data_IF_310055105829
#
_entry.id   IF_310055105829
#
_cell.length_a   1.000
_cell.length_b   1.000
_cell.length_c   1.000
_cell.angle_alpha   90.00
_cell.angle_beta   90.00
_cell.angle_gamma   90.00
#
_symmetry.space_group_name_H-M   'P 1'
#
loop_
_entity.id
_entity.type
_entity.pdbx_description
1 polymer ?
#
# COMPACT_ATOMS: atom_id res chain seq x y z
N UNK A 1 5.61 16.08 -13.17
CA UNK A 1 4.98 16.24 -14.25
C UNK A 1 6.67 16.00 -15.66
N UNK A 2 5.89 15.40 -16.62
CA UNK A 2 7.57 15.38 -17.47
C UNK A 2 7.58 16.53 -17.99
N UNK A 3 9.08 16.35 -18.02
CA UNK A 3 10.18 17.00 -18.83
C UNK A 3 9.72 17.43 -20.31
N UNK A 4 9.55 16.14 -21.14
CA UNK A 4 9.33 16.55 -22.17
C UNK A 4 7.97 15.04 -22.38
N UNK A 5 7.37 15.38 -23.64
CA UNK A 5 6.15 14.63 -23.81
C UNK A 5 5.19 14.52 -22.79
N UNK A 6 3.93 13.53 -22.71
CA UNK A 6 3.31 13.28 -22.26
C UNK A 6 2.73 12.48 -21.40
N UNK A 7 1.78 12.55 -20.32
CA UNK A 7 1.69 11.38 -19.69
C UNK A 7 -0.33 11.43 -20.08
N UNK A 8 -1.13 10.78 -20.44
CA UNK A 8 -2.43 10.37 -20.77
C UNK A 8 -2.96 9.32 -20.01
N UNK A 9 -3.67 9.49 -19.35
CA UNK A 9 -4.97 9.11 -18.43
C UNK A 9 -6.29 8.83 -19.38
N UNK A 10 -6.60 7.59 -19.69
CA UNK A 10 -7.79 7.61 -20.80
C UNK A 10 -7.65 8.47 -22.06
N UNK A 11 -6.47 8.51 -22.64
CA UNK A 11 -6.09 9.40 -23.84
C UNK A 11 -6.41 10.88 -23.49
N UNK A 12 -6.50 11.64 -22.01
CA UNK A 12 -6.11 12.90 -21.61
C UNK A 12 -5.13 13.14 -21.65
N UNK A 13 -4.70 14.29 -21.03
CA UNK A 13 -3.17 14.90 -20.40
C UNK A 13 -3.76 14.75 -19.32
N UNK A 14 -2.33 14.11 -18.25
CA UNK A 14 -2.59 14.34 -16.45
C UNK A 14 -2.98 15.79 -16.31
N UNK A 15 -2.29 16.47 -17.00
CA UNK A 15 -2.30 18.08 -16.25
C UNK A 15 -3.97 18.95 -17.01
N UNK A 16 -4.59 18.06 -17.20
CA UNK A 16 -6.10 18.42 -17.68
C UNK A 16 -6.72 18.11 -16.52
N UNK A 17 -6.90 17.41 -15.73
CA UNK A 17 -7.57 17.04 -14.56
C UNK A 17 -7.76 17.74 -13.72
N UNK A 18 -8.85 17.76 -12.96
CA UNK A 18 -8.31 18.62 -11.32
C UNK A 18 -7.29 17.38 -10.56
N UNK A 19 -6.23 18.47 -10.09
CA UNK A 19 -5.69 17.34 -9.13
C UNK A 19 -6.30 16.55 -8.15
N UNK A 20 -7.11 16.64 -7.35
CA UNK A 20 -7.67 16.15 -6.41
C UNK A 20 -8.48 14.64 -6.75
N UNK A 21 -9.19 15.13 -8.25
CA UNK A 21 -10.09 14.03 -8.40
C UNK A 21 -8.79 13.08 -9.46
N UNK A 22 -7.93 13.13 -10.19
CA UNK A 22 -6.49 12.64 -10.56
C UNK A 22 -5.69 11.57 -9.33
N UNK A 23 -5.78 12.46 -8.16
CA UNK A 23 -4.97 11.77 -7.39
C UNK A 23 -5.83 10.31 -6.13
N UNK A 24 -7.32 10.57 -6.21
CA UNK A 24 -8.22 9.97 -5.77
C UNK A 24 -8.05 8.55 -6.64
N UNK A 25 -7.78 8.36 -7.76
CA UNK A 25 -7.79 7.26 -8.62
C UNK A 25 -6.52 6.40 -8.41
N UNK A 26 -5.44 6.90 -7.50
CA UNK A 26 -4.38 6.47 -6.96
C UNK A 26 -4.67 5.77 -5.51
N UNK A 27 -4.58 4.14 -4.89
CA UNK A 27 -3.99 3.61 -3.79
C UNK A 27 -2.32 3.91 -4.05
N UNK A 28 -1.84 4.39 -2.87
CA UNK A 28 -0.01 4.24 -2.50
C UNK A 28 0.33 3.58 -1.17
N UNK A 29 1.49 2.82 -1.59
CA UNK A 29 2.29 2.74 -0.33
C UNK A 29 3.76 3.22 -0.55
N UNK A 30 3.55 3.91 -0.13
CA UNK A 30 5.32 4.56 -0.22
C UNK A 30 6.46 3.52 0.71
N UNK A 31 7.70 3.74 0.46
CA UNK A 31 8.56 2.97 1.25
C UNK A 31 8.52 3.95 2.59
N UNK A 32 8.76 5.25 2.69
CA UNK A 32 9.04 6.03 3.45
C UNK A 32 7.13 5.85 4.49
N UNK A 33 6.83 5.63 4.84
CA UNK A 33 5.50 5.67 5.24
C UNK A 33 5.67 5.87 6.70
N UNK A 34 4.97 7.14 7.24
CA UNK A 34 4.13 7.42 8.28
C UNK A 34 2.83 6.77 8.93
N UNK A 35 3.05 6.53 10.37
CA UNK A 35 2.21 6.17 10.82
C UNK A 35 2.42 7.50 12.29
N UNK A 36 0.64 8.13 12.77
CA UNK A 36 0.39 8.95 13.01
C UNK A 36 0.02 8.83 14.65
N UNK A 37 -0.03 9.40 15.78
CA UNK A 37 -0.20 9.01 17.24
C UNK A 37 -1.88 9.35 17.28
N UNK A 38 -2.08 8.80 16.45
CA UNK A 38 -3.98 8.21 16.64
C UNK A 38 -4.72 7.07 16.62
N UNK A 39 -5.81 7.00 16.36
CA UNK A 39 -5.94 5.37 16.66
C UNK A 39 -5.97 4.67 14.87
N UNK A 40 -5.86 3.45 15.22
CA UNK A 40 -5.52 2.24 13.83
C UNK A 40 -6.17 2.52 13.04
N UNK A 41 -7.58 2.63 13.68
CA UNK A 41 -8.22 2.78 12.34
C UNK A 41 -7.99 4.61 11.40
N UNK A 42 -7.93 5.38 12.26
CA UNK A 42 -7.88 6.64 11.65
C UNK A 42 -6.76 6.36 11.25
N UNK A 43 -5.58 5.53 11.08
CA UNK A 43 -4.25 5.92 10.55
C UNK A 43 -4.57 4.82 9.20
N UNK A 44 -5.84 4.03 8.96
CA UNK A 44 -5.72 3.07 8.42
C UNK A 44 -6.80 3.72 7.03
N UNK A 45 -8.05 4.73 7.53
CA UNK A 45 -8.55 5.59 6.57
C UNK A 45 -7.51 7.05 6.62
N UNK A 46 -6.62 7.23 7.13
CA UNK A 46 -6.11 8.65 6.87
C UNK A 46 -7.28 9.84 6.76
N UNK A 47 -7.96 9.78 7.58
CA UNK A 47 -9.09 10.63 8.39
C UNK A 47 -9.38 10.60 9.63
N UNK A 48 -10.16 11.29 10.45
CA UNK A 48 -10.82 11.46 11.58
C UNK A 48 -11.89 10.13 11.85
N UNK A 49 -12.88 10.54 11.00
CA UNK A 49 -13.84 9.26 10.75
C UNK A 49 -13.63 8.67 9.48
N UNK A 50 -13.79 7.92 9.69
CA UNK A 50 -14.04 5.96 9.36
C UNK A 50 -14.61 5.17 9.45
N UNK A 51 -15.08 4.24 7.92
CA UNK A 51 -15.91 2.91 8.34
C UNK A 51 -14.80 1.92 8.88
N UNK A 52 -15.29 1.38 10.05
CA UNK A 52 -14.21 0.34 11.33
C UNK A 52 -14.53 -0.74 10.82
N UNK A 53 -15.54 -1.31 10.16
CA UNK A 53 -15.95 -3.00 9.49
C UNK A 53 -14.65 -2.80 7.79
N UNK A 54 -14.96 -1.41 7.06
CA UNK A 54 -14.14 -1.27 5.92
C UNK A 54 -12.62 -1.10 6.42
N UNK A 55 -12.18 -0.54 7.48
CA UNK A 55 -11.04 -0.99 8.23
C UNK A 55 -10.51 -1.89 8.53
N UNK A 56 -11.48 -2.66 9.25
CA UNK A 56 -11.07 -3.83 9.92
C UNK A 56 -10.83 -4.85 8.69
N UNK A 57 -11.74 -5.15 7.73
CA UNK A 57 -11.33 -5.73 6.51
C UNK A 57 -10.34 -5.76 5.68
N UNK A 58 -9.71 -4.43 5.61
CA UNK A 58 -8.59 -3.79 4.81
C UNK A 58 -7.48 -4.24 5.80
N UNK A 59 -7.54 -4.38 6.95
CA UNK A 59 -6.58 -4.61 8.05
C UNK A 59 -6.08 -6.43 7.85
N UNK A 60 -7.11 -7.16 8.31
CA UNK A 60 -7.39 -8.65 7.27
C UNK A 60 -6.56 -8.85 6.54
N UNK A 61 -6.91 -8.29 5.50
CA UNK A 61 -5.79 -8.16 4.04
C UNK A 61 -5.08 -7.68 3.97
N UNK A 62 -4.22 -7.01 4.65
CA UNK A 62 -3.03 -6.54 4.42
C UNK A 62 -2.17 -7.69 5.69
N UNK A 63 -2.77 -9.02 6.26
CA UNK A 63 -2.15 -9.27 7.38
C UNK A 63 -1.87 -9.06 8.73
N UNK A 64 -2.57 -8.27 9.19
CA UNK A 64 -2.61 -7.48 10.74
C UNK A 64 -3.74 -8.12 11.58
N UNK A 65 -4.96 -9.56 10.67
CA UNK A 65 -5.66 -9.80 11.39
C UNK A 65 -5.63 -10.29 12.91
N UNK A 66 -4.33 -10.66 12.98
CA UNK A 66 -4.29 -11.35 14.49
C UNK A 66 -3.45 -10.25 15.90
N UNK A 67 -3.02 -9.96 15.22
CA UNK A 67 -2.36 -8.42 15.61
C UNK A 67 -4.00 -7.61 16.17
N UNK A 68 -4.36 -7.37 15.22
CA UNK A 68 -5.94 -6.46 15.43
C UNK A 68 -6.52 -7.24 16.79
N UNK A 69 -7.22 -8.66 16.87
CA UNK A 69 -7.84 -9.58 17.85
C UNK A 69 -7.33 -9.03 19.23
N UNK A 70 -5.73 -9.08 19.05
CA UNK A 70 -4.83 -8.70 20.28
C UNK A 70 -4.91 -7.30 20.78
N UNK A 71 -5.36 -6.35 20.13
CA UNK A 71 -5.70 -5.13 20.92
C UNK A 71 -6.51 -4.93 21.47
N UNK A 72 -7.00 -4.07 22.91
CA UNK A 72 -7.57 -4.05 23.61
C UNK A 72 -8.69 -3.30 22.99
N UNK A 73 -9.10 -2.19 22.19
CA UNK A 73 -9.87 -1.38 21.78
C UNK A 73 -10.09 -2.04 19.83
N UNK A 74 -9.15 -3.07 19.30
CA UNK A 74 -9.68 -3.17 17.97
C UNK A 74 -9.07 -2.14 17.31
N UNK A 75 -9.46 -1.06 16.21
CA UNK A 75 -9.53 0.13 15.60
C UNK A 75 -9.39 1.24 16.46
N UNK A 76 -10.02 1.09 17.47
CA UNK A 76 -9.62 2.45 17.83
C UNK A 76 -8.62 2.79 19.18
N UNK A 77 -7.97 1.88 19.29
CA UNK A 77 -6.24 1.50 19.72
C UNK A 77 -5.69 2.71 18.98
N UNK A 78 -5.42 3.72 19.99
CA UNK A 78 -4.39 4.86 19.88
C UNK A 78 -3.14 4.03 19.38
N UNK A 79 -2.06 4.34 18.90
CA UNK A 79 -0.90 3.90 18.72
C UNK A 79 0.28 5.25 18.60
N UNK A 80 1.29 4.57 19.24
CA UNK A 80 1.95 4.90 19.92
C UNK A 80 1.52 6.08 21.49
N UNK A 81 2.56 6.39 22.55
CA UNK A 81 2.12 7.14 23.44
C UNK A 81 2.04 8.44 23.78
N UNK A 82 2.07 9.47 22.33
CA UNK A 82 2.21 10.44 22.42
C UNK A 82 1.39 11.43 23.08
N UNK A 83 -0.14 10.68 23.08
CA UNK A 83 -1.25 11.57 23.37
C UNK A 83 -1.81 10.45 24.23
N UNK A 84 -1.78 9.47 24.51
CA UNK A 84 -2.72 8.08 24.86
C UNK A 84 -1.23 7.40 26.05
N UNK A 85 -1.21 7.43 27.37
CA UNK A 85 -0.40 6.34 28.37
C UNK A 85 -0.83 4.98 27.91
N UNK A 86 -2.20 4.87 27.11
CA UNK A 86 -2.26 3.34 27.14
C UNK A 86 -2.26 2.60 25.51
N UNK A 87 -1.19 4.18 24.48
CA UNK A 87 -1.35 3.45 23.50
C UNK A 87 -0.13 2.83 22.75
N UNK A 88 -0.18 2.02 22.06
CA UNK A 88 0.48 0.67 21.85
C UNK A 88 2.07 0.92 20.37
N UNK A 89 3.17 0.14 20.77
CA UNK A 89 4.12 0.53 20.20
C UNK A 89 3.68 -0.35 18.46
N UNK A 90 4.20 0.06 18.02
CA UNK A 90 3.91 -1.38 15.83
C UNK A 90 5.30 -1.35 15.62
N UNK A 91 5.79 -2.53 15.52
CA UNK A 91 6.60 -2.52 14.80
C UNK A 91 7.22 -2.15 13.19
N UNK A 92 8.09 -2.21 12.59
CA UNK A 92 8.62 -1.81 11.08
C UNK A 92 7.39 -2.73 10.14
N UNK A 93 7.64 -3.96 10.63
CA UNK A 93 6.28 -5.08 9.89
C UNK A 93 5.36 -4.54 10.11
N UNK A 94 4.83 -4.04 11.62
CA UNK A 94 3.46 -4.08 11.75
C UNK A 94 2.90 -2.88 10.87
N UNK A 95 3.70 -1.67 11.10
CA UNK A 95 3.30 -0.20 10.08
C UNK A 95 3.57 -0.51 8.58
N UNK A 96 4.35 -1.36 8.38
CA UNK A 96 3.56 -1.50 6.71
C UNK A 96 3.08 -2.38 6.71
N UNK A 97 2.01 -3.06 7.17
CA UNK A 97 0.91 -4.15 7.18
C UNK A 97 0.06 -2.54 7.63
N UNK A 98 0.12 -1.63 8.21
CA UNK A 98 -0.61 -0.86 8.07
C UNK A 98 -0.99 0.31 6.81
N UNK A 99 0.03 0.40 6.71
CA UNK A 99 0.63 1.25 5.58
C UNK A 99 -0.39 0.54 4.16
N UNK A 100 0.00 -0.33 3.72
CA UNK A 100 -1.12 -1.40 2.79
C UNK A 100 -2.51 -1.81 3.05
N UNK A 101 -2.85 -1.98 4.65
CA UNK A 101 -4.46 -1.53 4.81
C UNK A 101 -5.00 0.12 4.15
N UNK A 102 -4.26 0.84 4.77
CA UNK A 102 -4.22 2.07 4.15
C UNK A 102 -4.39 2.41 2.32
N UNK A 103 -4.10 1.73 1.68
CA UNK A 103 -4.05 1.91 0.50
C UNK A 103 -5.19 0.87 -0.04
N UNK A 104 -5.26 -0.33 0.76
CA UNK A 104 -6.39 -1.06 0.26
C UNK A 104 -7.94 -0.75 0.79
N UNK A 105 -8.16 0.37 2.08
CA UNK A 105 -9.16 1.06 2.46
C UNK A 105 -9.50 1.88 1.38
N UNK A 106 -8.59 2.88 1.19
CA UNK A 106 -8.68 3.71 0.05
C UNK A 106 -9.49 3.13 -1.30
N UNK A 107 -8.83 1.89 -1.71
CA UNK A 107 -9.86 1.02 -2.43
C UNK A 107 -9.96 1.66 -3.99
N UNK A 108 -8.54 2.60 -4.37
CA UNK A 108 -8.69 3.40 -5.63
C UNK A 108 -8.55 2.53 -6.82
N UNK A 109 -9.13 2.40 -8.42
CA UNK A 109 -8.35 1.81 -9.27
C UNK A 109 -7.21 1.01 -9.72
N UNK A 110 -6.27 2.34 -9.39
CA UNK A 110 -4.64 1.67 -9.34
C UNK A 110 -3.99 1.74 -8.18
N UNK A 111 -3.35 0.80 -7.82
CA UNK A 111 -2.66 0.45 -6.70
C UNK A 111 -1.07 0.77 -6.75
N UNK A 112 -0.32 1.67 -6.56
CA UNK A 112 0.97 1.45 -6.54
C UNK A 112 1.57 0.83 -5.39
N UNK A 113 2.91 -0.07 -5.34
CA UNK A 113 3.38 -0.69 -4.29
C UNK A 113 4.75 -0.38 -4.18
N UNK A 114 5.04 0.74 -3.65
CA UNK A 114 6.74 1.01 -3.70
C UNK A 114 7.14 0.48 -2.62
N UNK A 115 8.39 -0.61 -2.88
CA UNK A 115 8.82 -1.49 -1.47
C UNK A 115 8.13 -1.92 -0.75
N UNK A 116 7.06 -2.42 -1.05
CA UNK A 116 5.80 -2.36 0.04
C UNK A 116 6.30 -3.98 1.21
N UNK A 117 7.34 -4.47 1.33
CA UNK A 117 7.72 -5.63 2.18
C UNK A 117 9.14 -4.96 2.49
N UNK A 118 9.30 -3.84 1.91
CA UNK A 118 11.14 -3.70 3.07
C UNK A 118 11.56 -4.14 4.13
N UNK A 119 10.04 -3.75 5.15
CA UNK A 119 10.26 -4.32 6.92
C UNK A 119 9.85 -5.51 6.73
N UNK A 120 9.52 -5.95 6.26
CA UNK A 120 9.02 -7.32 6.87
C UNK A 120 10.16 -8.92 6.46
N UNK A 121 9.61 -9.21 7.50
CA UNK A 121 10.62 -10.88 7.55
C UNK A 121 10.06 -12.33 6.34
N UNK A 122 11.16 -12.69 5.83
CA UNK A 122 10.60 -13.25 5.00
C UNK A 122 9.62 -14.06 4.56
N UNK A 123 9.10 -14.78 6.06
CA UNK A 123 7.71 -15.44 6.19
C UNK A 123 6.71 -14.56 5.81
N UNK A 124 6.79 -13.38 6.71
CA UNK A 124 5.24 -11.78 6.54
C UNK A 124 5.95 -11.62 5.06
N UNK A 125 6.88 -11.68 4.26
CA UNK A 125 7.16 -11.22 3.14
C UNK A 125 6.42 -12.13 1.99
N UNK A 126 6.74 -13.67 2.25
CA UNK A 126 5.95 -14.52 1.57
C UNK A 126 4.03 -14.76 1.58
N UNK A 127 3.77 -14.19 3.25
CA UNK A 127 1.81 -14.03 2.82
C UNK A 127 1.73 -12.85 2.27
N UNK A 128 2.45 -11.69 2.28
CA UNK A 128 1.79 -10.44 1.52
C UNK A 128 1.52 -10.96 0.13
N UNK A 129 3.01 -11.55 -0.65
CA UNK A 129 2.73 -12.16 -2.10
C UNK A 129 1.91 -13.04 -2.28
N UNK A 130 1.80 -14.40 -1.48
CA UNK A 130 0.89 -14.77 -2.03
C UNK A 130 -1.00 -14.40 -1.56
N UNK A 131 -1.19 -13.22 -0.61
CA UNK A 131 -2.64 -12.28 -0.93
C UNK A 131 -2.64 -11.55 -1.92
N UNK A 132 -1.53 -11.40 -2.46
CA UNK A 132 -0.88 -9.82 -3.14
C UNK A 132 -2.25 -9.58 -4.62
N UNK A 133 -2.56 -10.83 -5.23
CA UNK A 133 -3.35 -11.28 -6.24
C UNK A 133 -4.63 -11.19 -5.87
N UNK A 134 -4.84 -11.48 -4.57
CA UNK A 134 -6.21 -11.34 -3.96
C UNK A 134 -6.74 -9.58 -3.64
N UNK A 135 -5.79 -8.74 -3.29
CA UNK A 135 -5.25 -7.80 -2.67
C UNK A 135 -6.19 -6.60 -3.58
N UNK A 136 -4.96 -6.99 -5.25
CA UNK A 136 -4.98 -6.38 -6.38
C UNK A 136 -6.61 -6.29 -6.79
N UNK A 137 -7.48 -7.77 -7.03
CA UNK A 137 -8.44 -8.05 -7.56
C UNK A 137 -8.57 -7.33 -9.26
N UNK A 138 -9.23 -6.59 -9.16
CA UNK A 138 -9.37 -6.52 -10.85
C UNK A 138 -8.90 -5.16 -10.89
N UNK A 139 -8.28 -4.27 -9.89
CA UNK A 139 -7.08 -2.99 -10.57
C UNK A 139 -6.15 -3.44 -11.18
N UNK A 140 -5.53 -2.15 -11.80
CA UNK A 140 -4.37 -1.90 -12.34
C UNK A 140 -3.00 -2.11 -11.40
N UNK A 141 -2.16 -2.97 -10.89
CA UNK A 141 -1.42 -2.85 -9.88
C UNK A 141 0.55 -2.51 -10.56
N UNK A 142 0.13 -1.39 -9.89
CA UNK A 142 2.05 -0.99 -10.32
C UNK A 142 2.74 -1.42 -9.00
N UNK A 143 3.82 -2.73 -9.22
CA UNK A 143 4.77 -3.14 -7.91
C UNK A 143 6.27 -2.37 -8.22
N UNK A 144 6.96 -1.66 -7.50
CA UNK A 144 8.11 -1.09 -7.71
C UNK A 144 9.11 -2.34 -6.81
N UNK A 145 10.32 -2.58 -6.96
CA UNK A 145 11.15 -3.82 -6.52
C UNK A 145 12.45 -3.80 -7.17
N UNK A 146 13.26 -3.85 -5.80
CA UNK A 146 14.95 -4.08 -6.57
C UNK A 146 15.02 -5.28 -5.99
N UNK A 147 14.01 -6.21 -5.84
CA UNK A 147 13.87 -7.62 -5.72
C UNK A 147 13.65 -8.55 -6.85
N UNK A 148 13.90 -9.36 -7.73
CA UNK A 148 13.65 -10.15 -8.79
C UNK A 148 12.73 -11.39 -8.52
N UNK A 149 13.28 -11.97 -7.11
CA UNK A 149 12.01 -13.45 -6.85
C UNK A 149 10.74 -12.73 -6.29
N UNK A 150 10.35 -11.35 -5.96
CA UNK A 150 8.67 -10.86 -6.09
C UNK A 150 8.21 -10.23 -7.45
N UNK A 151 9.00 -10.28 -8.51
CA UNK A 151 8.39 -9.99 -10.04
C UNK A 151 7.53 -11.55 -10.55
N UNK A 152 7.51 -12.71 -9.77
CA UNK A 152 7.16 -13.46 -10.03
C UNK A 152 5.60 -13.53 -10.55
N UNK A 153 4.80 -12.75 -10.07
CA UNK A 153 3.15 -12.87 -10.03
C UNK A 153 2.71 -11.44 -10.75
N UNK A 154 3.44 -10.71 -11.50
CA UNK A 154 3.67 -9.98 -12.22
C UNK A 154 3.32 -10.25 -14.24
N UNK A 155 2.40 -9.71 -14.26
CA UNK A 155 1.87 -10.33 -15.82
C UNK A 155 2.51 -9.49 -16.61
N UNK A 156 3.72 -8.29 -16.59
CA UNK A 156 4.76 -7.88 -17.09
C UNK A 156 5.71 -7.23 -16.11
N UNK A 157 7.21 -7.30 -16.79
CA UNK A 157 7.96 -6.62 -15.95
C UNK A 157 8.88 -5.68 -16.77
N UNK A 158 9.04 -4.66 -16.07
CA UNK A 158 9.85 -3.36 -16.91
C UNK A 158 11.06 -2.96 -15.95
N UNK A 159 12.24 -3.49 -16.65
CA UNK A 159 13.57 -3.55 -15.77
C UNK A 159 14.37 -1.94 -16.51
N UNK A 160 14.64 -0.80 -15.68
CA UNK A 160 14.87 0.17 -15.64
C UNK A 160 16.21 0.04 -15.28
N UNK A 161 17.34 0.97 -16.08
CA UNK A 161 18.69 1.22 -15.76
C UNK A 161 19.09 2.95 -16.26
N UNK A 162 19.54 3.43 -15.21
CA UNK A 162 19.81 4.67 -15.69
C UNK A 162 19.19 6.04 -16.30
N UNK A 163 17.59 5.34 -15.46
CA UNK A 163 16.57 6.17 -16.38
C UNK A 163 16.01 5.67 -17.76
N UNK A 164 16.72 4.25 -18.08
CA UNK A 164 15.95 3.89 -19.25
C UNK A 164 15.49 2.51 -19.38
N UNK A 165 14.42 2.19 -20.11
CA UNK A 165 13.86 0.93 -19.89
C UNK A 165 15.05 -0.10 -20.87
N UNK A 166 15.45 -1.05 -20.27
CA UNK A 166 16.66 -1.90 -20.66
C UNK A 166 15.93 -3.22 -21.65
N UNK A 167 14.59 -3.70 -20.53
CA UNK A 167 14.04 -4.85 -21.06
C UNK A 167 12.59 -5.08 -20.42
N UNK A 168 12.00 -5.48 -20.98
CA UNK A 168 10.03 -5.87 -20.70
C UNK A 168 10.06 -6.49 -21.38
N UNK A 169 8.96 -7.63 -20.69
CA UNK A 169 8.59 -9.16 -20.87
C UNK A 169 8.00 -9.08 -19.36
N UNK A 170 7.13 -10.92 -19.98
CA UNK A 170 6.29 -11.36 -18.70
C UNK A 170 7.80 -12.33 -17.94
N UNK A 171 7.63 -12.82 -17.36
CA UNK A 171 8.52 -13.66 -15.90
C UNK A 171 8.46 -15.00 -16.77
N UNK A 172 9.21 -15.72 -17.61
CA UNK A 172 9.44 -16.68 -17.93
C UNK A 172 10.08 -18.01 -16.72
N UNK A 173 9.15 -18.93 -16.87
CA UNK A 173 9.29 -19.74 -15.59
C UNK A 173 10.71 -20.75 -15.88
#
# INVERSE_FOLDING_TARGET
DPTEGEILLNGIDIRKYNYREYMDVFSVVFQDFQLLAFSLGQNVAAAPEYDRARAEKALRQAGFGDRLKALPLGTETSLFRDFDENGVEVSGGEGQKIAIARALYKDAPFLILDEPTAALDPIAEAEIYEKLNDMVGDKTAIYISHRLSSCKFCDEIVVFDAGKIIQQGAHET
#
